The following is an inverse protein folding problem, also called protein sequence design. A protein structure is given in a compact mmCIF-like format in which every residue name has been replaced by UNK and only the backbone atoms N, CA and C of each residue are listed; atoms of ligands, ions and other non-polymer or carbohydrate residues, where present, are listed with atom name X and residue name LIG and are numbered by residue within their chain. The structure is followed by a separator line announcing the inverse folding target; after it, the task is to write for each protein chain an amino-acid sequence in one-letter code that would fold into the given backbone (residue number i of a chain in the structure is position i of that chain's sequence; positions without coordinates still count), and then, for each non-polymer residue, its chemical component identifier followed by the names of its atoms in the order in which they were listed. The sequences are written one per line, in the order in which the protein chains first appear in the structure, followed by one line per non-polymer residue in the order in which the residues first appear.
data_IF_917437485988
#
_entry.id   IF_917437485988
#
_cell.length_a   1.000
_cell.length_b   1.000
_cell.length_c   1.000
_cell.angle_alpha   90.00
_cell.angle_beta   90.00
_cell.angle_gamma   90.00
#
_symmetry.space_group_name_H-M   'P 1'
#
loop_
_entity.id
_entity.type
_entity.pdbx_description
1 polymer ?
#
# COMPACT_ATOMS: atom_id res chain seq x y z
N UNK A 1 10.86 11.19 -5.15
CA UNK A 1 10.16 10.08 -5.30
C UNK A 1 10.81 8.52 -4.86
N UNK A 2 11.76 8.32 -5.57
CA UNK A 2 12.51 6.80 -4.62
C UNK A 2 12.50 7.03 -3.32
N UNK A 3 13.35 8.18 -3.06
CA UNK A 3 13.49 7.99 -1.66
C UNK A 3 11.95 7.75 -0.76
N UNK A 4 11.20 8.57 -0.66
CA UNK A 4 10.09 8.40 -0.15
C UNK A 4 9.34 7.17 -0.49
N UNK A 5 9.80 6.51 -1.17
CA UNK A 5 9.02 5.12 -1.12
C UNK A 5 10.20 3.69 -0.92
N UNK A 6 11.38 4.40 -0.38
CA UNK A 6 11.64 3.17 0.75
C UNK A 6 11.86 3.81 1.99
N UNK A 7 11.40 4.84 2.27
CA UNK A 7 10.72 5.39 3.76
C UNK A 7 9.70 4.92 4.01
N UNK A 8 8.47 4.65 3.11
CA UNK A 8 7.63 3.75 3.21
C UNK A 8 8.04 2.43 3.61
N UNK A 9 8.77 1.87 2.69
CA UNK A 9 8.82 0.47 2.59
C UNK A 9 9.71 -0.17 3.98
N UNK A 10 10.99 0.66 4.49
CA UNK A 10 11.13 0.50 5.94
C UNK A 10 9.77 0.65 7.06
N UNK A 11 9.41 1.87 6.74
CA UNK A 11 8.22 1.71 7.60
C UNK A 11 7.11 0.94 7.72
N UNK A 12 6.64 0.25 6.26
CA UNK A 12 6.10 -1.16 6.29
C UNK A 12 6.53 -2.56 6.85
N UNK A 13 8.11 -2.50 6.46
CA UNK A 13 8.72 -3.61 7.24
C UNK A 13 8.37 -3.73 8.65
N UNK A 14 8.52 -2.60 9.52
CA UNK A 14 8.41 -2.45 10.59
C UNK A 14 7.10 -2.48 11.47
N UNK A 15 6.08 -2.01 10.52
CA UNK A 15 4.70 -2.39 11.06
C UNK A 15 4.33 -3.31 11.70
N UNK A 16 3.73 -3.73 12.78
CA UNK A 16 2.68 -4.40 13.24
C UNK A 16 1.73 -4.61 12.17
N UNK A 17 1.66 -6.33 12.44
CA UNK A 17 0.39 -6.75 11.75
C UNK A 17 0.49 -6.61 9.93
N UNK A 18 1.50 -6.16 9.35
CA UNK A 18 1.57 -6.79 8.01
C UNK A 18 2.00 -7.81 8.13
N UNK A 19 1.38 -8.92 6.62
CA UNK A 19 1.59 -9.86 6.27
C UNK A 19 1.95 -10.19 5.45
N UNK A 20 1.94 -8.94 4.39
CA UNK A 20 3.25 -8.84 3.05
C UNK A 20 2.88 -7.62 2.12
N UNK A 21 3.45 -7.19 1.57
CA UNK A 21 3.27 -5.80 0.69
C UNK A 21 3.94 -6.13 -1.04
N UNK A 22 3.67 -6.13 -1.75
CA UNK A 22 4.21 -6.10 -3.29
C UNK A 22 3.31 -4.36 -3.98
N UNK A 23 5.02 -4.13 -4.47
CA UNK A 23 4.55 -2.86 -5.36
C UNK A 23 4.50 -3.07 -7.13
N UNK A 24 3.87 -2.46 -7.66
CA UNK A 24 3.80 -2.31 -9.56
C UNK A 24 3.73 -1.18 -9.86
N UNK A 25 4.47 -0.73 -10.65
CA UNK A 25 5.07 0.50 -11.31
C UNK A 25 4.52 0.29 -13.00
N UNK A 26 3.99 0.85 -13.69
CA UNK A 26 3.51 1.09 -14.76
C UNK A 26 4.14 2.26 -15.54
N UNK A 27 5.35 2.32 -15.96
CA UNK A 27 5.39 3.77 -16.62
C UNK A 27 5.08 4.26 -17.33
N UNK A 28 4.20 3.67 -18.10
CA UNK A 28 3.23 4.36 -19.04
C UNK A 28 1.97 3.42 -19.98
N UNK A 29 1.06 4.20 -19.52
CA UNK A 29 0.81 5.09 -18.67
C UNK A 29 1.46 5.66 -16.91
N UNK A 30 1.26 6.30 -16.73
CA UNK A 30 2.32 6.27 -15.31
C UNK A 30 0.80 5.91 -13.97
N UNK A 31 1.17 5.10 -13.75
CA UNK A 31 0.64 4.11 -13.04
C UNK A 31 0.93 3.11 -12.06
N UNK A 32 0.86 3.12 -10.02
CA UNK A 32 1.44 2.71 -9.63
C UNK A 32 0.10 2.05 -8.45
N UNK A 33 0.78 0.37 -8.15
CA UNK A 33 -0.12 0.10 -7.63
C UNK A 33 0.73 -0.58 -6.43
N UNK A 34 0.40 -0.09 -5.01
CA UNK A 34 0.61 -1.03 -3.88
C UNK A 34 -0.64 -1.63 -3.15
N UNK A 35 -0.11 -3.09 -3.13
CA UNK A 35 -0.71 -4.23 -2.24
C UNK A 35 -0.06 -4.34 -1.29
N UNK A 36 -0.67 -4.10 -0.13
CA UNK A 36 -0.35 -4.76 1.25
C UNK A 36 -1.67 -5.51 2.22
N UNK A 37 -1.25 -6.67 2.32
CA UNK A 37 -2.03 -7.48 3.19
C UNK A 37 -1.79 -7.18 4.84
N UNK A 38 -3.27 -6.99 5.39
CA UNK A 38 -2.67 -6.91 7.09
C UNK A 38 -3.71 -7.66 7.86
N UNK A 39 -3.30 -8.11 9.00
CA UNK A 39 -3.85 -9.21 10.03
C UNK A 39 -5.05 -8.11 10.64
N UNK A 40 -4.83 -7.33 10.25
CA UNK A 40 -6.86 -6.32 10.85
C UNK A 40 -6.89 -4.93 10.22
N UNK A 41 -7.75 -4.39 10.49
CA UNK A 41 -7.90 -2.87 10.02
C UNK A 41 -7.16 -2.05 11.16
N UNK A 42 -7.15 -1.75 12.30
CA UNK A 42 -6.09 -1.14 13.35
C UNK A 42 -4.99 -0.98 12.76
N UNK A 43 -4.60 -2.11 12.56
CA UNK A 43 -2.75 -2.82 12.11
C UNK A 43 -2.75 -1.19 10.80
N UNK A 44 -3.40 -1.81 9.77
CA UNK A 44 -3.64 -0.54 8.60
C UNK A 44 -3.69 0.41 9.23
N UNK A 45 -4.60 0.96 9.99
CA UNK A 45 -4.57 2.57 10.44
C UNK A 45 -3.68 3.10 10.87
N UNK A 46 -3.02 1.94 11.83
CA UNK A 46 -1.94 2.60 12.83
C UNK A 46 -0.04 3.13 11.39
N UNK A 47 -0.35 2.75 10.48
CA UNK A 47 0.45 2.45 9.44
C UNK A 47 0.18 3.72 8.55
N UNK A 48 -1.31 4.07 8.36
CA UNK A 48 -1.56 5.17 7.45
C UNK A 48 -0.99 6.60 8.19
N UNK A 49 -1.46 6.76 9.57
CA UNK A 49 -1.88 7.72 10.54
C UNK A 49 -0.09 7.68 10.70
N UNK A 50 0.68 6.99 10.86
CA UNK A 50 1.82 7.00 11.26
C UNK A 50 3.05 7.47 10.26
N UNK A 51 4.05 7.90 10.93
CA UNK A 51 5.21 9.01 10.06
C UNK A 51 6.37 7.54 9.93
N UNK A 52 6.91 7.69 8.54
CA UNK A 52 7.06 9.05 7.77
C UNK A 52 5.60 8.68 6.69
N UNK A 53 4.71 8.09 6.55
CA UNK A 53 3.70 7.31 5.53
C UNK A 53 3.11 8.68 5.80
N UNK A 54 2.51 9.16 6.52
CA UNK A 54 1.17 10.46 6.30
C UNK A 54 1.68 11.29 6.35
N UNK A 55 3.20 12.29 6.63
CA UNK A 55 3.73 13.31 5.99
C UNK A 55 3.96 12.73 4.86
N UNK A 56 4.41 11.86 4.14
CA UNK A 56 4.76 11.97 2.57
C UNK A 56 3.35 12.05 1.81
N UNK A 57 2.61 11.59 2.24
CA UNK A 57 1.02 11.57 1.62
C UNK A 57 0.50 13.22 1.81
N UNK A 58 0.67 13.58 2.41
CA UNK A 58 0.54 15.15 2.52
C UNK A 58 1.48 15.91 1.49
N UNK A 59 2.17 15.48 1.78
CA UNK A 59 3.24 16.52 1.09
C UNK A 59 3.10 16.51 -0.58
N UNK A 60 2.26 15.01 -0.62
CA UNK A 60 2.09 14.52 -2.20
C UNK A 60 0.88 14.27 -2.68
N UNK A 61 -0.03 15.13 -1.85
CA UNK A 61 -1.37 14.94 -2.22
C UNK A 61 -1.82 15.18 -3.42
N UNK A 62 -1.12 17.13 -3.77
CA UNK A 62 -1.36 17.62 -5.45
C UNK A 62 -1.37 16.47 -6.39
N UNK A 63 -0.03 15.80 -6.52
CA UNK A 63 0.03 14.80 -7.35
C UNK A 63 -0.48 13.41 -7.30
N UNK A 64 -0.90 13.12 -6.25
CA UNK A 64 -1.68 12.37 -6.12
C UNK A 64 -3.51 12.39 -6.55
N UNK A 65 -4.07 13.52 -6.81
CA UNK A 65 -5.85 13.35 -6.85
C UNK A 65 -6.34 12.50 -7.36
N UNK A 66 -5.32 11.34 -8.43
CA UNK A 66 -6.55 10.66 -9.46
C UNK A 66 -5.91 9.15 -8.25
N UNK A 67 -5.49 9.02 -7.06
CA UNK A 67 -4.87 7.93 -6.54
C UNK A 67 -6.73 7.53 -5.61
N UNK A 68 -6.93 6.35 -5.63
CA UNK A 68 -7.78 6.03 -4.89
C UNK A 68 -7.08 4.89 -3.94
N UNK A 69 -8.15 4.61 -2.92
CA UNK A 69 -7.39 3.13 -1.56
C UNK A 69 -8.66 2.68 -1.62
N UNK A 70 -8.42 1.26 -1.85
CA UNK A 70 -9.70 -0.01 -1.78
C UNK A 70 -9.16 -0.85 -0.99
N UNK A 71 -9.99 -1.57 0.14
CA UNK A 71 -9.91 -2.66 0.51
C UNK A 71 -10.65 -3.64 0.81
N UNK A 72 -10.55 -5.00 0.68
CA UNK A 72 -11.00 -5.80 0.91
C UNK A 72 -10.78 -7.19 1.42
N UNK A 73 -11.27 -8.06 2.10
CA UNK A 73 -11.04 -9.51 2.88
C UNK A 73 -10.48 -9.80 2.01
N UNK A 74 -9.15 -10.73 3.27
CA UNK A 74 -9.10 -12.11 1.97
C UNK A 74 -8.92 -13.10 3.19
N UNK A 75 -8.90 -14.57 2.54
CA UNK A 75 -8.61 -15.75 3.65
C UNK A 75 -7.67 -16.17 3.74
N UNK A 76 -7.62 -16.53 5.10
CA UNK A 76 -5.63 -16.84 5.31
C UNK A 76 -5.11 -18.00 4.19
N UNK A 77 -5.88 -18.61 3.54
CA UNK A 77 -5.58 -19.85 2.22
C UNK A 77 -5.06 -18.85 1.20
N UNK A 78 -5.15 -17.68 1.08
CA UNK A 78 -5.18 -16.81 -0.60
C UNK A 78 -4.13 -16.40 0.22
N UNK A 79 -3.45 -16.17 1.13
CA UNK A 79 -2.40 -15.42 1.16
C UNK A 79 -1.12 -16.02 1.29
N UNK A 80 -0.19 -15.94 0.54
CA UNK A 80 0.24 -14.45 -0.17
C UNK A 80 -0.56 -14.74 -1.65
N UNK A 81 -1.32 -13.34 -1.79
CA UNK A 81 -2.21 -13.24 -2.70
C UNK A 81 -1.17 -12.63 -3.64
N UNK A 82 -1.80 -13.02 -5.44
CA UNK A 82 -0.74 -12.34 -6.52
C UNK A 82 -1.55 -10.90 -6.71
N UNK A 83 0.27 -10.01 -7.05
CA UNK A 83 -0.79 -8.72 -7.22
C UNK A 83 -1.42 -8.19 -8.45
N UNK A 84 -1.53 -9.33 -9.32
CA UNK A 84 -2.57 -9.17 -10.60
C UNK A 84 -4.02 -9.25 -9.91
N UNK A 85 -4.10 -10.77 -9.18
CA UNK A 85 -5.43 -10.62 -8.51
C UNK A 85 -5.92 -9.89 -8.03
N UNK A 86 -5.30 -9.14 -6.90
CA UNK A 86 -5.44 -8.28 -5.86
C UNK A 86 -5.82 -7.03 -6.42
N UNK A 87 -5.39 -6.77 -7.72
CA UNK A 87 -5.56 -5.53 -8.68
C UNK A 87 -7.01 -5.66 -9.14
N UNK A 88 -7.46 -6.84 -9.96
CA UNK A 88 -8.29 -7.15 -10.45
C UNK A 88 -9.31 -6.95 -9.28
N UNK A 89 -9.41 -7.34 -8.12
CA UNK A 89 -10.62 -7.38 -7.51
C UNK A 89 -11.04 -5.96 -6.72
N UNK A 90 -9.97 -4.96 -7.24
CA UNK A 90 -10.53 -3.76 -7.23
C UNK A 90 -10.47 -2.30 -8.27
N UNK A 91 -10.18 -2.63 -9.05
CA UNK A 91 -10.60 -2.33 -10.48
C UNK A 91 -12.34 -2.34 -10.73
#
# INVERSE_FOLDING_TARGET
MLWNTRQIEAQLAESKGLVGYSLRAKLFPRRFWAVAVWENDESLQSFVEGNPHAGIRSALKGAMEESWFKTFDVKTEEVPIDIDEAITRVE
#
